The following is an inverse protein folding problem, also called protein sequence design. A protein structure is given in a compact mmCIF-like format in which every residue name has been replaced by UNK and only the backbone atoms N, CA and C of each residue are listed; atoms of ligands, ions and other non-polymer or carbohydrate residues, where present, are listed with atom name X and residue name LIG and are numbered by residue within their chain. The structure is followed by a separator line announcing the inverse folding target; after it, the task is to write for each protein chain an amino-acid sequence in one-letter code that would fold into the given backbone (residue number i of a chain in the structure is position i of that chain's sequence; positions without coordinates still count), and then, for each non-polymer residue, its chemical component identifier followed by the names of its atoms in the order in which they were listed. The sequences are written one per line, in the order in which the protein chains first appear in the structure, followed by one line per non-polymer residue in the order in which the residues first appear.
data_IF_984586539528
#
_entry.id   IF_984586539528
#
_cell.length_a   1.000
_cell.length_b   1.000
_cell.length_c   1.000
_cell.angle_alpha   90.00
_cell.angle_beta   90.00
_cell.angle_gamma   90.00
#
_symmetry.space_group_name_H-M   'P 1'
#
loop_
_entity.id
_entity.type
_entity.pdbx_description
1 polymer ?
#
# COMPACT_ATOMS: atom_id res chain seq x y z
N UNK A 1 -14.49 -42.89 47.78
CA UNK A 1 -14.51 -42.10 47.38
C UNK A 1 -14.02 -40.88 46.57
N UNK A 2 -13.51 -41.38 45.64
CA UNK A 2 -13.10 -40.70 44.74
C UNK A 2 -13.43 -39.50 44.28
N UNK A 3 -13.13 -38.04 44.90
CA UNK A 3 -13.41 -36.67 44.26
C UNK A 3 -13.15 -36.53 42.53
N UNK A 4 -13.81 -36.61 41.60
CA UNK A 4 -13.59 -36.24 40.33
C UNK A 4 -13.30 -34.72 40.12
N UNK A 5 -11.41 -33.69 40.39
CA UNK A 5 -11.88 -32.43 40.28
C UNK A 5 -12.21 -32.59 38.67
N UNK A 6 -12.94 -31.92 38.32
CA UNK A 6 -13.36 -31.31 36.96
C UNK A 6 -12.26 -29.68 37.13
N UNK A 7 -11.27 -29.76 36.15
CA UNK A 7 -10.36 -28.28 35.64
C UNK A 7 -11.41 -27.80 34.84
N UNK A 8 -12.13 -26.97 35.73
CA UNK A 8 -12.39 -25.98 34.22
C UNK A 8 -11.68 -25.28 33.93
N UNK A 9 -11.59 -25.28 32.75
CA UNK A 9 -10.58 -24.99 31.79
C UNK A 9 -11.24 -23.33 31.57
N UNK A 10 -11.20 -22.11 32.18
CA UNK A 10 -11.65 -21.18 31.59
C UNK A 10 -11.14 -20.80 30.06
N UNK A 11 -11.70 -21.31 29.52
CA UNK A 11 -11.74 -20.83 28.03
C UNK A 11 -12.08 -19.52 28.14
N UNK A 12 -10.54 -18.61 28.19
CA UNK A 12 -10.60 -17.24 28.14
C UNK A 12 -11.44 -16.92 26.40
N UNK A 13 -12.46 -16.04 27.08
CA UNK A 13 -13.17 -15.53 26.20
C UNK A 13 -12.51 -14.68 25.38
N UNK A 14 -11.74 -14.89 23.98
CA UNK A 14 -11.52 -14.34 22.74
C UNK A 14 -12.33 -13.35 22.56
N UNK A 15 -12.05 -11.79 22.79
CA UNK A 15 -12.96 -11.04 22.28
C UNK A 15 -12.63 -11.08 20.88
N UNK A 16 -13.60 -10.76 19.95
CA UNK A 16 -13.51 -10.54 18.31
C UNK A 16 -12.91 -8.99 18.58
N UNK A 17 -12.16 -8.76 17.92
CA UNK A 17 -11.62 -7.41 17.62
C UNK A 17 -11.84 -6.98 15.96
N UNK A 18 -11.28 -5.79 15.74
CA UNK A 18 -11.38 -4.83 14.43
C UNK A 18 -10.48 -5.19 13.85
N UNK A 19 -10.59 -5.71 12.58
CA UNK A 19 -9.66 -5.69 11.49
C UNK A 19 -9.80 -5.14 10.11
N UNK A 20 -8.85 -4.45 9.77
CA UNK A 20 -8.69 -4.06 8.20
C UNK A 20 -7.94 -5.20 7.30
N UNK A 21 -8.49 -5.41 6.06
CA UNK A 21 -7.73 -5.89 5.12
C UNK A 21 -7.83 -4.80 3.80
N UNK A 22 -6.54 -4.67 3.93
CA UNK A 22 -6.37 -3.49 2.49
C UNK A 22 -5.84 -4.31 1.50
N UNK A 23 -5.48 -4.44 -0.17
CA UNK A 23 -4.95 -5.40 -0.72
C UNK A 23 -5.02 -4.56 -2.20
N UNK A 24 -4.29 -5.21 -2.76
CA UNK A 24 -3.79 -4.81 -4.30
C UNK A 24 -4.39 -5.72 -5.08
N UNK A 25 -5.03 -5.48 -6.17
CA UNK A 25 -5.05 -6.60 -7.12
C UNK A 25 -4.32 -6.27 -8.78
N UNK A 26 -4.18 -7.43 -9.28
CA UNK A 26 -2.99 -7.12 -10.32
C UNK A 26 -3.88 -6.00 -11.52
N UNK A 27 -3.31 -5.54 -12.50
CA UNK A 27 -3.90 -4.27 -13.27
C UNK A 27 -4.55 -5.34 -14.18
N UNK A 28 -4.05 -6.34 -14.94
CA UNK A 28 -4.03 -7.50 -15.85
C UNK A 28 -5.68 -8.07 -15.69
N UNK A 29 -6.49 -7.59 -14.71
CA UNK A 29 -7.41 -8.29 -14.68
C UNK A 29 -8.59 -7.18 -14.99
N UNK A 30 -9.76 -7.43 -16.10
CA UNK A 30 -10.65 -7.09 -16.51
C UNK A 30 -11.56 -5.83 -15.49
N UNK A 31 -12.06 -4.81 -15.99
CA UNK A 31 -12.60 -4.07 -15.05
C UNK A 31 -13.93 -4.48 -14.96
N UNK A 32 -14.35 -5.48 -15.76
CA UNK A 32 -15.66 -6.08 -15.76
C UNK A 32 -16.00 -7.53 -14.72
N UNK A 33 -14.42 -7.86 -14.19
CA UNK A 33 -14.05 -8.77 -13.28
C UNK A 33 -14.24 -8.47 -11.77
N UNK A 34 -13.90 -7.47 -12.07
CA UNK A 34 -13.37 -6.81 -10.83
C UNK A 34 -13.55 -7.05 -9.16
N UNK A 35 -15.99 -7.20 -9.40
CA UNK A 35 -16.85 -6.99 -8.93
C UNK A 35 -16.61 -8.31 -8.12
N UNK A 36 -16.60 -9.24 -9.09
CA UNK A 36 -16.22 -10.72 -8.99
C UNK A 36 -15.14 -11.14 -8.24
N UNK A 37 -13.76 -10.68 -8.41
CA UNK A 37 -12.88 -10.90 -7.58
C UNK A 37 -13.01 -10.12 -6.35
N UNK A 38 -13.70 -8.95 -6.25
CA UNK A 38 -13.89 -8.70 -4.64
C UNK A 38 -15.06 -9.14 -4.16
N UNK A 39 -15.66 -9.74 -4.68
CA UNK A 39 -17.09 -10.43 -3.70
C UNK A 39 -16.23 -12.11 -3.66
N UNK A 40 -15.07 -12.54 -4.25
CA UNK A 40 -14.25 -13.66 -3.57
C UNK A 40 -13.47 -13.33 -2.20
N UNK A 41 -12.98 -12.17 -2.63
CA UNK A 41 -12.36 -11.80 -1.32
C UNK A 41 -13.10 -11.69 0.09
N UNK A 42 -14.25 -10.54 -0.19
CA UNK A 42 -15.26 -10.63 0.79
C UNK A 42 -16.01 -12.15 1.15
N UNK A 43 -15.86 -13.07 0.66
CA UNK A 43 -16.68 -14.69 0.73
C UNK A 43 -15.50 -14.99 1.33
N UNK A 44 -13.90 -14.85 1.44
CA UNK A 44 -13.00 -15.70 2.11
C UNK A 44 -13.33 -15.30 3.88
N UNK A 45 -13.69 -13.86 3.58
CA UNK A 45 -13.98 -13.18 5.32
C UNK A 45 -15.07 -13.70 5.56
N UNK A 46 -16.10 -13.70 5.14
CA UNK A 46 -16.96 -14.73 5.67
C UNK A 46 -17.08 -15.89 6.04
N UNK A 47 -15.97 -16.85 5.27
CA UNK A 47 -16.05 -17.94 5.60
C UNK A 47 -14.98 -17.89 6.88
N UNK A 48 -14.50 -16.86 7.05
CA UNK A 48 -13.33 -16.83 8.45
C UNK A 48 -14.79 -16.22 9.29
N UNK A 49 -15.98 -16.39 9.64
CA UNK A 49 -16.96 -15.84 10.63
C UNK A 49 -16.36 -14.30 10.61
N UNK A 50 -16.21 -13.65 9.26
CA UNK A 50 -15.82 -12.21 9.47
C UNK A 50 -17.17 -11.37 9.51
N UNK A 51 -17.19 -10.32 10.71
CA UNK A 51 -18.87 -9.20 10.41
C UNK A 51 -18.42 -8.00 9.52
N UNK A 52 -19.35 -7.61 8.55
CA UNK A 52 -18.36 -6.48 7.41
C UNK A 52 -19.20 -5.14 8.40
N UNK A 53 -18.24 -4.02 8.92
CA UNK A 53 -18.03 -2.98 9.18
C UNK A 53 -18.61 -2.42 7.80
N UNK A 54 -17.31 -1.98 7.12
CA UNK A 54 -16.98 -1.18 5.97
C UNK A 54 -16.30 -1.51 4.41
N UNK A 55 -16.52 -1.03 3.81
CA UNK A 55 -15.53 -1.40 2.66
C UNK A 55 -15.26 -0.40 1.22
N UNK A 56 -14.13 -0.45 0.76
CA UNK A 56 -14.21 0.21 -0.81
C UNK A 56 -13.82 -0.68 -1.64
N UNK A 57 -14.84 -0.59 -2.82
CA UNK A 57 -14.35 -1.49 -3.69
C UNK A 57 -13.00 -0.77 -4.45
N UNK A 58 -12.42 -1.98 -4.95
CA UNK A 58 -11.29 -1.74 -5.80
C UNK A 58 -11.35 -0.65 -6.74
N UNK A 59 -10.62 0.03 -6.88
CA UNK A 59 -10.26 1.15 -8.35
C UNK A 59 -8.75 1.47 -8.49
N UNK A 60 -8.38 1.93 -9.86
CA UNK A 60 -7.29 1.81 -10.45
C UNK A 60 -6.28 2.95 -9.86
N UNK A 61 -5.11 2.78 -9.45
CA UNK A 61 -4.40 4.01 -8.95
C UNK A 61 -2.58 3.18 -9.36
N UNK A 62 -1.84 4.46 -9.06
CA UNK A 62 -0.83 4.21 -9.39
C UNK A 62 0.09 3.94 -7.57
N UNK A 63 0.94 2.83 -7.56
CA UNK A 63 1.48 2.61 -6.25
C UNK A 63 3.05 3.80 -5.75
N UNK A 64 2.81 4.11 -4.82
CA UNK A 64 3.99 4.74 -4.49
C UNK A 64 4.96 4.29 -4.99
N UNK A 65 5.33 2.94 -5.18
CA UNK A 65 6.53 2.38 -5.48
C UNK A 65 6.44 0.96 -6.06
N UNK A 66 7.31 0.33 -7.10
CA UNK A 66 7.32 -0.65 -7.82
C UNK A 66 7.21 -2.08 -7.10
N UNK A 67 6.01 -2.43 -6.96
CA UNK A 67 6.01 -4.06 -6.46
C UNK A 67 6.12 -5.41 -7.21
N UNK A 68 6.88 -6.08 -6.99
CA UNK A 68 7.21 -7.29 -7.41
C UNK A 68 6.44 -8.55 -6.21
N UNK A 69 5.50 -9.46 -7.83
CA UNK A 69 4.79 -10.55 -7.35
C UNK A 69 5.40 -11.78 -8.30
N UNK A 70 5.53 -12.75 -7.67
CA UNK A 70 5.80 -14.65 -8.63
C UNK A 70 4.33 -14.60 -9.18
N UNK A 71 4.45 -14.89 -10.47
CA UNK A 71 3.25 -15.76 -10.85
C UNK A 71 3.78 -16.24 -11.80
N UNK A 72 3.19 -17.40 -11.61
CA UNK A 72 3.72 -18.96 -12.83
C UNK A 72 4.93 -18.87 -12.59
N UNK A 73 6.00 -18.80 -11.53
CA UNK A 73 7.01 -18.88 -11.44
C UNK A 73 7.98 -17.72 -12.02
N UNK A 74 7.38 -16.76 -12.22
CA UNK A 74 8.18 -15.36 -12.88
C UNK A 74 7.76 -14.33 -12.15
N UNK A 75 8.87 -13.39 -12.25
CA UNK A 75 8.79 -12.32 -11.10
C UNK A 75 7.75 -11.48 -12.14
N UNK A 76 7.31 -10.57 -11.93
CA UNK A 76 6.41 -9.81 -12.12
C UNK A 76 6.34 -8.64 -11.47
N UNK A 77 6.76 -7.47 -11.95
CA UNK A 77 6.61 -6.12 -11.17
C UNK A 77 5.53 -4.84 -11.66
N UNK A 78 5.06 -4.66 -10.89
CA UNK A 78 3.78 -3.55 -11.08
C UNK A 78 3.89 -2.22 -10.64
N UNK A 79 4.11 -1.06 -11.45
CA UNK A 79 3.47 0.11 -10.71
C UNK A 79 2.46 0.73 -10.42
N UNK A 80 1.28 -0.34 -10.73
CA UNK A 80 -0.12 0.28 -10.83
C UNK A 80 -0.95 -1.36 -10.10
N UNK A 81 -1.96 -0.68 -10.20
CA UNK A 81 -3.04 -2.03 -9.48
C UNK A 81 -4.33 -1.30 -9.49
N UNK A 82 -5.42 -2.46 -8.78
CA UNK A 82 -6.56 -2.47 -8.16
C UNK A 82 -6.77 -1.82 -6.84
N UNK A 83 -6.49 -0.92 -5.76
CA UNK A 83 -6.50 -0.31 -4.57
C UNK A 83 -7.83 -0.88 -4.24
N UNK A 84 -7.97 -1.58 -3.04
CA UNK A 84 -9.37 -1.60 -2.11
C UNK A 84 -9.37 -2.15 -0.60
N UNK A 85 -10.20 -1.85 -0.11
CA UNK A 85 -9.82 -2.42 1.42
C UNK A 85 -11.57 -3.08 1.70
N UNK A 86 -11.03 -3.77 2.94
CA UNK A 86 -12.32 -4.22 3.84
C UNK A 86 -11.94 -3.95 5.44
N UNK A 87 -12.64 -3.62 6.05
CA UNK A 87 -13.02 -3.21 7.65
C UNK A 87 -13.77 -4.62 7.62
N UNK A 88 -13.86 -5.42 9.04
CA UNK A 88 -14.20 -6.06 9.82
C UNK A 88 -13.85 -6.92 10.82
N UNK A 89 -15.06 -7.28 11.41
CA UNK A 89 -15.12 -7.79 13.13
C UNK A 89 -14.91 -9.32 13.34
N UNK A 90 -13.73 -9.83 13.78
CA UNK A 90 -13.47 -11.17 13.91
C UNK A 90 -12.47 -11.83 14.85
N UNK A 91 -12.65 -12.99 15.09
CA UNK A 91 -11.71 -13.37 16.22
C UNK A 91 -9.99 -13.46 15.70
N UNK A 92 -9.23 -13.53 16.69
CA UNK A 92 -8.25 -13.29 16.22
C UNK A 92 -7.21 -14.85 15.52
N UNK A 93 -7.69 -15.29 15.80
CA UNK A 93 -7.64 -16.86 15.42
C UNK A 93 -7.79 -16.84 13.96
N UNK A 94 -8.98 -16.55 14.00
CA UNK A 94 -9.11 -16.20 12.35
C UNK A 94 -8.79 -15.44 11.49
N UNK A 95 -8.27 -13.87 11.93
CA UNK A 95 -7.42 -13.29 11.32
C UNK A 95 -6.12 -13.23 10.66
N UNK A 96 -5.80 -14.90 11.94
CA UNK A 96 -4.74 -15.48 11.20
C UNK A 96 -4.63 -16.09 10.10
N UNK A 97 -5.29 -16.59 9.75
CA UNK A 97 -5.96 -17.67 9.35
C UNK A 97 -6.46 -16.65 7.76
N UNK A 98 -7.31 -16.03 7.54
CA UNK A 98 -7.05 -15.13 6.58
C UNK A 98 -5.70 -14.24 6.18
N UNK A 99 -5.05 -14.08 6.84
CA UNK A 99 -3.57 -13.98 6.32
C UNK A 99 -3.03 -14.28 5.22
N UNK A 100 -3.26 -15.61 5.56
CA UNK A 100 -2.42 -16.58 4.81
C UNK A 100 -2.71 -17.18 3.88
N UNK A 101 -4.47 -16.56 3.25
CA UNK A 101 -5.20 -17.20 2.60
C UNK A 101 -5.12 -16.17 1.38
N UNK A 102 -4.48 -14.26 2.41
CA UNK A 102 -4.91 -13.99 0.93
C UNK A 102 -2.93 -13.79 0.10
N UNK A 103 -2.06 -14.38 1.06
CA UNK A 103 -0.66 -14.24 0.74
C UNK A 103 -0.64 -15.08 -0.26
N UNK A 104 -1.32 -16.12 -0.15
CA UNK A 104 -1.65 -17.61 -1.11
C UNK A 104 -2.11 -17.40 -2.48
N UNK A 105 -3.09 -16.35 -2.46
CA UNK A 105 -3.73 -15.42 -3.49
C UNK A 105 -2.83 -15.45 -4.99
N UNK A 106 -2.65 -15.75 -5.81
CA UNK A 106 -2.02 -14.92 -6.95
C UNK A 106 -2.60 -13.48 -7.64
N UNK A 107 -3.69 -13.68 -7.43
CA UNK A 107 -4.67 -12.20 -8.29
C UNK A 107 -4.12 -11.27 -7.21
N UNK A 108 -3.76 -11.48 -6.14
CA UNK A 108 -3.69 -10.33 -5.26
C UNK A 108 -1.59 -9.72 -5.87
N UNK A 109 -1.26 -8.60 -5.76
CA UNK A 109 0.24 -8.50 -5.66
C UNK A 109 0.36 -8.13 -4.40
N UNK A 110 -0.38 -7.74 -3.65
CA UNK A 110 -0.22 -7.10 -1.85
C UNK A 110 -1.58 -7.26 -0.96
N UNK A 111 -1.38 -7.75 -0.14
CA UNK A 111 -2.28 -7.68 1.09
C UNK A 111 -1.82 -7.11 2.19
N UNK A 112 -2.25 -6.73 3.04
CA UNK A 112 -2.09 -6.23 4.34
C UNK A 112 -3.07 -6.54 5.80
N UNK A 113 -3.08 -6.79 6.25
CA UNK A 113 -4.51 -7.03 7.81
C UNK A 113 -3.92 -6.60 8.92
N UNK A 114 -4.19 -5.41 9.29
CA UNK A 114 -4.25 -4.63 10.40
C UNK A 114 -4.88 -4.64 11.53
N UNK A 115 -4.67 -5.36 12.87
CA UNK A 115 -6.06 -4.78 13.68
C UNK A 115 -6.14 -2.90 13.71
N UNK A 116 -7.42 -2.41 13.95
CA UNK A 116 -7.75 -1.55 13.76
C UNK A 116 -8.92 -0.89 14.88
N UNK A 117 -9.77 0.06 14.77
CA UNK A 117 -10.85 0.50 15.48
C UNK A 117 -11.66 0.58 14.31
N UNK A 118 -13.02 1.13 14.96
CA UNK A 118 -14.31 0.44 14.33
C UNK A 118 -14.46 2.09 13.58
N UNK A 119 -14.22 3.25 14.32
CA UNK A 119 -13.99 4.35 14.01
C UNK A 119 -13.02 4.68 13.26
N UNK A 120 -13.61 6.00 12.19
CA UNK A 120 -12.67 6.52 11.24
C UNK A 120 -12.71 5.72 9.77
N UNK A 121 -13.41 5.38 9.56
CA UNK A 121 -13.81 3.88 7.91
C UNK A 121 -13.18 4.99 6.69
N UNK A 122 -13.77 5.77 6.77
CA UNK A 122 -13.34 6.96 5.73
C UNK A 122 -11.66 7.74 5.59
N UNK A 123 -11.06 7.66 4.54
CA UNK A 123 -9.83 7.90 4.60
C UNK A 123 -10.05 9.66 4.07
N UNK A 124 -9.31 10.13 5.14
CA UNK A 124 -9.07 12.06 5.49
C UNK A 124 -7.44 12.26 5.15
N UNK A 125 -7.69 12.20 3.27
CA UNK A 125 -5.92 13.27 2.65
C UNK A 125 -5.58 14.00 4.18
N UNK A 126 -4.48 13.51 4.42
CA UNK A 126 -3.46 14.35 5.12
C UNK A 126 -3.14 15.73 4.29
N UNK A 127 -3.77 16.64 5.32
CA UNK A 127 -3.60 18.23 5.05
C UNK A 127 -2.43 18.18 4.35
N UNK A 128 -1.99 18.63 3.12
CA UNK A 128 -0.56 18.87 2.97
C UNK A 128 0.09 20.01 3.66
N UNK A 129 0.91 19.68 4.61
CA UNK A 129 1.68 20.68 5.19
C UNK A 129 2.68 21.08 4.01
N UNK A 130 1.79 22.81 3.93
CA UNK A 130 3.08 23.59 3.26
C UNK A 130 4.00 24.02 4.08
N UNK A 131 5.48 23.17 4.03
CA UNK A 131 6.46 23.85 4.35
C UNK A 131 6.78 25.11 3.95
N UNK A 132 5.79 26.34 4.69
CA UNK A 132 6.89 27.59 4.64
C UNK A 132 8.00 27.45 4.60
N UNK A 133 8.71 27.18 3.65
CA UNK A 133 10.12 27.94 3.76
C UNK A 133 9.70 29.25 4.12
N UNK A 134 10.36 29.58 5.33
CA UNK A 134 10.56 30.93 5.84
C UNK A 134 11.53 31.49 5.14
N UNK A 135 11.36 32.09 4.00
CA UNK A 135 12.99 33.43 3.47
C UNK A 135 12.86 33.78 4.64
N UNK A 136 13.94 33.81 5.73
CA UNK A 136 14.93 34.38 6.86
C UNK A 136 16.28 35.04 5.58
N UNK A 137 16.45 35.84 5.24
CA UNK A 137 16.89 37.03 5.07
C UNK A 137 18.58 36.12 5.42
N UNK A 138 19.18 36.57 4.21
CA UNK A 138 20.66 36.60 4.56
C UNK A 138 21.08 37.90 3.48
N UNK A 139 21.01 38.79 4.37
CA UNK A 139 21.33 40.59 3.99
C UNK A 139 22.73 40.15 4.72
N UNK A 140 23.47 41.20 3.57
CA UNK A 140 25.16 41.46 3.90
C UNK A 140 25.92 40.69 4.17
N UNK A 141 27.07 40.63 3.29
CA UNK A 141 28.01 41.06 3.60
C UNK A 141 28.94 41.61 2.20
N UNK A 142 28.38 42.93 1.88
CA UNK A 142 29.53 43.50 0.31
C UNK A 142 31.12 43.15 0.31
N UNK A 143 31.56 43.01 -0.69
CA UNK A 143 32.29 44.11 -0.69
C UNK A 143 33.69 43.27 -2.19
N UNK A 144 33.76 43.94 -2.99
CA UNK A 144 33.99 43.66 -4.46
C UNK A 144 35.31 43.55 -4.57
N UNK A 145 35.86 42.75 -5.62
CA UNK A 145 37.16 42.44 -6.24
C UNK A 145 37.12 42.25 -7.53
N UNK A 146 37.17 43.61 -8.61
CA UNK A 146 37.38 43.82 -9.93
C UNK A 146 38.25 42.54 -10.33
N UNK A 147 38.47 41.70 -11.27
CA UNK A 147 39.50 41.31 -12.34
C UNK A 147 38.61 40.98 -13.84
N UNK A 148 39.05 42.37 -14.60
CA UNK A 148 38.92 42.36 -15.85
C UNK A 148 40.03 41.65 -16.48
N UNK A 149 39.57 40.47 -17.37
CA UNK A 149 39.86 40.57 -18.93
C UNK A 149 39.39 39.42 -19.99
N UNK A 150 38.75 40.06 -20.97
CA UNK A 150 38.56 39.56 -22.28
C UNK A 150 39.43 39.72 -23.11
N UNK A 151 38.85 39.11 -24.24
CA UNK A 151 38.59 37.67 -25.02
C UNK A 151 39.42 37.19 -25.59
N UNK A 152 39.74 36.25 -26.20
CA UNK A 152 40.49 35.59 -27.20
C UNK A 152 39.48 34.94 -28.84
N UNK A 153 39.27 34.93 -29.50
CA UNK A 153 38.42 34.15 -30.70
C UNK A 153 39.33 33.32 -31.04
N UNK A 154 39.46 32.30 -31.43
CA UNK A 154 40.07 31.56 -32.80
C UNK A 154 38.39 30.47 -33.13
N UNK A 155 38.13 30.83 -34.26
CA UNK A 155 37.44 29.80 -35.59
C UNK A 155 38.31 29.40 -36.16
N UNK A 156 38.10 27.92 -36.39
CA UNK A 156 38.07 27.45 -37.83
C UNK A 156 37.54 25.74 -37.85
N UNK A 157 36.61 25.53 -38.70
CA UNK A 157 36.41 25.49 -40.31
C UNK A 157 36.56 23.82 -40.16
N UNK A 158 35.70 23.03 -40.71
CA UNK A 158 35.60 22.18 -40.84
C UNK A 158 36.56 21.76 -42.80
N UNK A 159 37.42 20.37 -42.55
CA UNK A 159 35.97 19.45 -43.79
C UNK A 159 35.96 18.17 -43.99
N UNK A 160 34.43 17.52 -44.25
CA UNK A 160 34.19 16.44 -44.91
C UNK A 160 35.41 15.62 -45.83
N UNK A 161 35.32 14.58 -45.55
CA UNK A 161 35.51 13.51 -46.95
C UNK A 161 35.15 11.89 -46.15
N UNK A 162 34.36 11.27 -46.67
CA UNK A 162 34.25 10.57 -47.71
C UNK A 162 35.27 9.16 -47.87
N UNK A 163 35.11 8.24 -47.31
CA UNK A 163 34.95 6.83 -48.43
C UNK A 163 34.28 5.83 -47.73
#
# INVERSE_FOLDING_TARGET
MKKKVTEDLSTSEIDPRVYEVSFWLVPTISESELPAHFDRLKKVVSDAQGEFISEEAPYMREMTYQMVRVIDNVNKRFNDGYFGWVKFRALPQNAIGLKNVFEKDTTLVRSLLVETVEENTTYTKRPESKITLSEEVVEEVVAPSEVVIAPEVVVETVPTKEE
#
